data_IF_841727343282
#
_entry.id   IF_841727343282
#
_cell.length_a   1.000
_cell.length_b   1.000
_cell.length_c   1.000
_cell.angle_alpha   90.00
_cell.angle_beta   90.00
_cell.angle_gamma   90.00
#
_symmetry.space_group_name_H-M   'P 1'
#
loop_
_entity.id
_entity.type
_entity.pdbx_description
1 polymer ?
#
# COMPACT_ATOMS: atom_id res chain seq x y z
N UNK A 1 22.62 -44.40 -13.44
CA UNK A 1 21.17 -44.71 -12.95
C UNK A 1 20.63 -43.49 -12.01
N UNK A 2 20.10 -43.05 -12.69
CA UNK A 2 19.44 -41.63 -12.15
C UNK A 2 19.06 -41.47 -10.86
N UNK A 3 19.20 -40.54 -9.86
CA UNK A 3 18.31 -40.84 -8.63
C UNK A 3 16.82 -40.29 -9.50
N UNK A 4 15.34 -41.74 -9.26
CA UNK A 4 14.53 -41.44 -9.12
C UNK A 4 14.25 -40.68 -7.46
N UNK A 5 14.27 -39.82 -7.02
CA UNK A 5 13.66 -39.43 -5.53
C UNK A 5 12.34 -39.00 -6.26
N UNK A 6 11.14 -39.49 -5.41
CA UNK A 6 9.39 -38.79 -5.78
C UNK A 6 9.47 -37.35 -5.34
N UNK A 7 8.64 -36.66 -6.27
CA UNK A 7 8.44 -34.87 -5.92
C UNK A 7 8.04 -34.75 -4.44
N UNK A 8 7.56 -35.72 -4.09
CA UNK A 8 7.32 -35.73 -2.10
C UNK A 8 8.70 -35.64 -1.36
N UNK A 9 9.95 -36.19 -1.63
CA UNK A 9 11.05 -36.35 -0.53
C UNK A 9 11.74 -35.42 -0.94
N UNK A 10 11.56 -34.48 -1.97
CA UNK A 10 12.41 -33.41 -2.19
C UNK A 10 12.10 -32.05 -1.44
N UNK A 11 11.52 -31.86 -0.96
CA UNK A 11 11.04 -31.30 0.17
C UNK A 11 12.15 -31.25 1.70
N UNK A 12 11.98 -32.02 1.57
CA UNK A 12 12.74 -32.44 3.48
C UNK A 12 14.56 -32.21 3.52
N UNK A 13 14.93 -32.39 2.37
CA UNK A 13 16.34 -31.64 2.40
C UNK A 13 16.25 -30.52 3.32
N UNK A 14 16.26 -29.82 3.80
CA UNK A 14 16.74 -28.84 5.19
C UNK A 14 17.88 -28.47 4.63
N UNK A 15 18.75 -27.43 3.63
CA UNK A 15 19.42 -27.13 3.76
C UNK A 15 20.17 -26.51 4.99
N UNK A 16 20.99 -27.11 5.54
CA UNK A 16 20.97 -26.89 6.40
C UNK A 16 22.84 -25.70 6.71
N UNK A 17 22.37 -24.17 6.75
CA UNK A 17 23.28 -23.45 6.42
C UNK A 17 24.62 -24.07 7.17
N UNK A 18 26.04 -23.81 6.62
CA UNK A 18 27.20 -23.88 6.57
C UNK A 18 27.95 -23.39 8.03
N UNK A 19 27.50 -22.50 8.18
CA UNK A 19 27.18 -21.98 9.47
C UNK A 19 25.73 -21.48 10.26
N UNK A 20 25.65 -22.11 11.44
CA UNK A 20 23.89 -21.98 11.87
C UNK A 20 24.17 -20.90 12.57
N UNK A 21 23.18 -19.78 12.28
CA UNK A 21 22.72 -18.94 12.41
C UNK A 21 21.60 -18.90 13.60
N UNK A 22 21.18 -18.19 15.11
CA UNK A 22 22.50 -16.55 15.41
C UNK A 22 23.87 -17.60 16.22
N UNK A 23 24.86 -16.67 15.70
CA UNK A 23 26.08 -17.34 16.36
C UNK A 23 25.97 -16.79 17.95
N UNK A 24 26.22 -18.00 19.36
CA UNK A 24 26.32 -17.47 20.10
C UNK A 24 27.11 -16.52 20.65
N UNK A 25 26.18 -15.62 21.19
CA UNK A 25 26.66 -14.20 21.50
C UNK A 25 27.55 -14.27 22.69
N UNK A 26 27.27 -15.18 23.74
CA UNK A 26 28.55 -15.63 24.70
C UNK A 26 29.56 -15.68 24.71
N UNK A 27 30.24 -16.30 23.45
CA UNK A 27 31.86 -16.39 22.82
C UNK A 27 32.13 -15.23 22.35
N UNK A 28 31.52 -14.50 21.51
CA UNK A 28 31.92 -13.51 21.23
C UNK A 28 32.67 -12.14 21.70
N UNK A 29 33.68 -11.69 21.68
CA UNK A 29 34.45 -10.44 21.89
C UNK A 29 33.25 -8.97 21.79
N UNK A 30 32.78 -8.56 23.24
CA UNK A 30 32.38 -7.01 22.85
C UNK A 30 32.56 -6.49 22.05
N UNK A 31 33.75 -6.43 21.01
CA UNK A 31 33.70 -5.61 19.97
C UNK A 31 33.00 -6.10 19.15
N UNK A 32 33.31 -7.54 18.91
CA UNK A 32 32.43 -8.45 17.39
C UNK A 32 30.70 -8.00 17.68
N UNK A 33 30.53 -8.33 18.34
CA UNK A 33 28.97 -8.17 19.34
C UNK A 33 29.09 -6.58 18.63
N UNK A 34 29.41 -5.64 19.01
CA UNK A 34 29.08 -3.94 18.69
C UNK A 34 29.13 -3.93 16.96
N UNK A 35 29.75 -4.68 16.47
CA UNK A 35 30.18 -4.77 14.69
C UNK A 35 28.66 -5.76 13.95
N UNK A 36 28.73 -6.77 15.29
CA UNK A 36 26.88 -6.94 14.39
C UNK A 36 25.82 -6.41 14.95
N UNK A 37 25.51 -5.61 15.93
CA UNK A 37 25.02 -4.84 16.28
C UNK A 37 24.57 -3.53 15.49
N UNK A 38 25.61 -3.00 14.81
CA UNK A 38 25.80 -1.76 14.32
C UNK A 38 25.53 -2.48 12.57
N UNK A 39 25.87 -3.32 12.23
CA UNK A 39 25.33 -4.42 11.00
C UNK A 39 23.80 -5.06 10.80
N UNK A 40 23.30 -5.07 12.40
CA UNK A 40 22.01 -5.23 12.25
C UNK A 40 20.92 -4.20 12.06
N UNK A 41 21.65 -3.06 13.19
CA UNK A 41 20.68 -1.53 12.88
C UNK A 41 20.58 -1.27 11.56
N UNK A 42 21.42 -1.07 10.53
CA UNK A 42 21.57 -0.57 9.20
C UNK A 42 20.91 -1.55 8.68
N UNK A 43 20.82 -2.91 8.82
CA UNK A 43 20.02 -3.72 7.78
C UNK A 43 18.58 -3.94 7.78
N UNK A 44 17.98 -3.49 9.41
CA UNK A 44 16.94 -2.90 9.55
C UNK A 44 16.63 -2.12 9.30
N UNK A 45 17.03 -0.66 9.99
CA UNK A 45 17.48 0.59 8.72
C UNK A 45 16.36 0.44 7.07
N UNK A 46 17.21 -0.23 6.82
CA UNK A 46 16.95 -0.85 4.66
C UNK A 46 16.02 -1.09 4.82
N UNK A 47 15.45 -2.20 5.29
CA UNK A 47 14.38 -2.81 5.14
C UNK A 47 13.25 -2.49 5.91
N UNK A 48 12.93 -1.66 6.80
CA UNK A 48 12.30 -0.75 7.14
C UNK A 48 12.14 0.26 6.40
N UNK A 49 12.89 1.04 5.82
CA UNK A 49 12.80 2.11 4.86
C UNK A 49 11.73 2.05 3.76
N UNK A 50 10.33 2.62 4.25
CA UNK A 50 9.41 2.18 3.26
C UNK A 50 9.51 3.16 2.20
N UNK A 51 9.16 2.41 0.69
CA UNK A 51 9.11 2.61 -0.32
C UNK A 51 7.99 3.95 -0.42
N UNK A 52 8.63 5.11 -0.47
CA UNK A 52 7.80 6.23 -0.35
C UNK A 52 7.28 6.49 -1.46
N UNK A 53 8.27 6.49 -2.76
CA UNK A 53 7.83 6.38 -4.52
C UNK A 53 6.27 5.84 -4.48
N UNK A 54 6.25 4.31 -3.94
CA UNK A 54 5.13 3.03 -4.49
C UNK A 54 4.32 3.73 -4.14
N UNK A 55 4.11 3.81 -2.69
CA UNK A 55 3.17 5.16 -1.66
C UNK A 55 2.34 6.01 -2.79
N UNK A 56 3.36 7.14 -3.30
CA UNK A 56 3.18 8.17 -3.85
C UNK A 56 2.19 7.84 -5.30
N UNK A 57 2.54 6.94 -5.71
CA UNK A 57 2.08 6.63 -7.14
C UNK A 57 0.95 5.58 -6.84
N UNK A 58 1.18 5.01 -5.78
CA UNK A 58 -0.62 4.47 -5.79
C UNK A 58 -1.83 5.39 -5.10
N UNK A 59 -1.23 6.34 -4.54
CA UNK A 59 -2.34 7.35 -3.80
C UNK A 59 -2.40 7.90 -5.38
N UNK A 60 -1.82 8.61 -6.27
CA UNK A 60 -2.16 8.93 -7.80
C UNK A 60 -2.76 8.36 -8.26
N UNK A 61 -2.45 6.95 -8.55
CA UNK A 61 -3.57 6.37 -9.21
C UNK A 61 -4.80 6.16 -8.79
N UNK A 62 -5.16 5.58 -7.30
CA UNK A 62 -6.78 5.87 -6.53
C UNK A 62 -7.15 7.50 -6.94
N UNK A 63 -6.69 8.42 -6.41
CA UNK A 63 -6.65 9.60 -6.65
C UNK A 63 -7.23 10.02 -8.03
N UNK A 64 -6.42 9.83 -9.04
CA UNK A 64 -6.61 9.91 -10.52
C UNK A 64 -8.16 8.96 -10.97
N UNK A 65 -8.16 7.82 -10.53
CA UNK A 65 -9.71 6.78 -10.60
C UNK A 65 -10.73 7.61 -10.04
N UNK A 66 -10.65 7.85 -8.91
CA UNK A 66 -11.96 8.52 -8.23
C UNK A 66 -11.69 9.82 -8.72
N UNK A 67 -11.30 10.69 -8.90
CA UNK A 67 -11.06 12.13 -9.93
C UNK A 67 -12.03 11.56 -11.19
N UNK A 68 -11.55 10.55 -12.06
CA UNK A 68 -12.67 10.33 -13.53
C UNK A 68 -14.03 10.05 -13.28
N UNK A 69 -14.52 9.02 -11.86
CA UNK A 69 -15.70 8.50 -11.59
C UNK A 69 -16.39 9.77 -11.47
N UNK A 70 -16.05 10.30 -10.22
CA UNK A 70 -16.94 11.80 -9.83
C UNK A 70 -16.90 12.94 -10.73
N UNK A 71 -16.39 12.96 -11.92
CA UNK A 71 -16.11 13.84 -13.07
C UNK A 71 -17.32 13.03 -14.08
N UNK A 72 -17.37 12.19 -14.33
CA UNK A 72 -18.20 11.19 -15.24
C UNK A 72 -19.67 11.47 -14.15
N UNK A 73 -19.97 11.23 -13.36
CA UNK A 73 -21.19 11.41 -12.35
C UNK A 73 -21.94 12.51 -12.49
N UNK A 74 -20.81 13.40 -11.83
CA UNK A 74 -21.63 14.74 -11.50
C UNK A 74 -21.10 15.72 -12.40
N UNK A 75 -20.05 15.89 -13.35
CA UNK A 75 -19.99 17.20 -14.29
C UNK A 75 -20.38 16.69 -15.59
N UNK A 76 -19.87 15.32 -16.50
CA UNK A 76 -20.35 15.34 -18.22
C UNK A 76 -21.65 15.22 -18.12
N UNK A 77 -22.35 15.95 -18.75
CA UNK A 77 -23.74 15.63 -19.24
C UNK A 77 -23.07 15.14 -20.32
N UNK A 78 -23.98 13.68 -20.52
CA UNK A 78 -23.85 12.53 -21.64
C UNK A 78 -25.19 13.10 -22.60
N UNK A 79 -25.10 12.85 -23.58
CA UNK A 79 -26.34 13.23 -24.32
C UNK A 79 -26.97 11.40 -24.38
N UNK A 80 -28.91 11.36 -23.73
CA UNK A 80 -29.64 10.78 -23.17
C UNK A 80 -30.53 10.32 -21.42
N UNK A 81 -30.98 9.97 -21.70
CA UNK A 81 -31.27 9.80 -20.27
C UNK A 81 -30.44 9.13 -19.53
N UNK A 82 -30.07 9.30 -18.66
CA UNK A 82 -28.84 9.13 -17.76
C UNK A 82 -29.47 8.49 -16.16
N UNK A 83 -29.45 7.22 -15.48
CA UNK A 83 -29.60 7.26 -14.10
C UNK A 83 -29.10 8.23 -13.21
N UNK A 84 -27.77 8.57 -13.74
CA UNK A 84 -27.17 9.60 -12.68
C UNK A 84 -28.12 11.15 -12.41
N UNK A 85 -28.91 11.27 -13.48
CA UNK A 85 -29.24 13.03 -13.51
C UNK A 85 -29.91 13.36 -11.70
N UNK A 86 -30.79 12.40 -11.42
CA UNK A 86 -31.50 12.51 -9.91
C UNK A 86 -30.29 13.06 -9.19
N UNK A 87 -29.37 12.33 -9.22
CA UNK A 87 -27.83 12.58 -8.37
C UNK A 87 -27.34 14.21 -8.28
N UNK A 88 -27.19 14.08 -9.65
CA UNK A 88 -26.72 15.76 -10.07
C UNK A 88 -27.79 16.73 -9.71
N UNK A 89 -29.15 16.49 -10.11
CA UNK A 89 -30.12 17.30 -9.65
C UNK A 89 -30.42 17.58 -8.10
N UNK A 90 -30.42 16.64 -7.49
CA UNK A 90 -30.42 16.42 -6.03
C UNK A 90 -28.86 17.46 -5.35
N UNK A 91 -27.94 17.23 -5.84
CA UNK A 91 -26.78 17.84 -5.27
C UNK A 91 -26.55 19.30 -5.08
N UNK A 92 -27.33 19.69 -6.92
CA UNK A 92 -27.18 21.20 -7.03
C UNK A 92 -27.63 22.09 -6.37
N UNK A 93 -29.21 21.28 -5.66
CA UNK A 93 -30.07 21.93 -5.18
C UNK A 93 -29.59 22.03 -3.37
N UNK A 94 -28.63 21.04 -3.15
CA UNK A 94 -28.06 21.24 -1.59
C UNK A 94 -26.94 22.41 -1.99
N UNK A 95 -26.09 22.11 -3.03
CA UNK A 95 -24.95 23.40 -3.39
C UNK A 95 -25.58 24.53 -3.30
N UNK A 96 -27.05 24.99 -3.80
CA UNK A 96 -27.56 26.11 -3.78
C UNK A 96 -28.24 26.59 -2.68
N UNK A 97 -28.57 25.72 -1.43
CA UNK A 97 -29.20 26.39 -0.76
C UNK A 97 -28.33 26.31 0.70
N UNK A 98 -26.93 25.73 0.32
CA UNK A 98 -25.85 25.95 1.05
C UNK A 98 -25.44 27.12 0.73
N UNK A 99 -25.03 27.55 -0.48
CA UNK A 99 -24.44 29.08 -0.73
C UNK A 99 -26.06 30.11 -0.54
N UNK A 100 -26.90 29.78 -0.49
CA UNK A 100 -28.42 30.80 -0.26
C UNK A 100 -28.14 31.37 1.01
N UNK A 101 -28.15 33.22 1.45
CA UNK A 101 -28.13 33.58 2.35
C UNK A 101 -29.99 32.99 3.00
N UNK A 102 -30.02 32.94 4.09
CA UNK A 102 -31.55 32.57 4.72
C UNK A 102 -31.88 34.12 4.61
N UNK A 103 -33.11 34.21 3.56
CA UNK A 103 -33.85 35.67 3.34
C UNK A 103 -34.28 36.14 5.03
N UNK A 104 -33.72 37.52 5.36
CA UNK A 104 -34.74 37.90 6.60
C UNK A 104 -35.56 37.88 6.77
N UNK A 105 -36.17 37.19 7.91
CA UNK A 105 -37.90 37.28 8.17
C UNK A 105 -38.03 38.56 8.81
N UNK A 106 -39.46 39.19 7.64
CA UNK A 106 -39.71 40.54 7.72
C UNK A 106 -40.84 39.94 8.61
#
# INVERSE_FOLDING_TARGET
MFPTTPFGEAFQREYKARRPWPPDFSLLSKQDQFRLERRYRRRTALKYARPGFTKAVKIAQWTSISFIIVYGVLVVDWPGDHIFKPVRSYLSRVKENFWSVPAAKA
#
